data_IF_167297971629
#
_entry.id   IF_167297971629
#
_cell.length_a   1.000
_cell.length_b   1.000
_cell.length_c   1.000
_cell.angle_alpha   90.00
_cell.angle_beta   90.00
_cell.angle_gamma   90.00
#
_symmetry.space_group_name_H-M   'P 1'
#
loop_
_entity.id
_entity.type
_entity.pdbx_description
1 polymer ?
#
# COMPACT_ATOMS: atom_id res chain seq x y z
N UNK A 1 10.71 18.90 -0.86
CA UNK A 1 9.80 19.74 -0.48
C UNK A 1 10.85 20.24 1.19
N UNK A 2 11.07 21.08 1.90
CA UNK A 2 11.66 21.29 3.42
C UNK A 2 10.70 21.00 4.75
N UNK A 3 11.89 20.39 5.19
CA UNK A 3 11.12 19.36 7.03
C UNK A 3 10.50 20.65 7.23
N UNK A 4 11.24 21.83 7.53
CA UNK A 4 10.55 23.34 8.33
C UNK A 4 9.40 23.41 7.72
N UNK A 5 9.28 23.67 6.66
CA UNK A 5 7.65 23.66 5.72
C UNK A 5 6.31 23.27 6.60
N UNK A 6 6.72 21.47 6.71
CA UNK A 6 5.87 20.62 7.27
C UNK A 6 5.60 20.84 8.74
N UNK A 7 6.73 21.16 9.54
CA UNK A 7 6.51 21.46 11.00
C UNK A 7 5.54 22.72 11.46
N UNK A 8 5.97 23.75 10.22
CA UNK A 8 5.23 25.12 10.76
C UNK A 8 3.94 24.41 10.19
N UNK A 9 3.48 24.10 9.44
CA UNK A 9 2.01 23.01 8.93
C UNK A 9 1.52 22.62 9.95
N UNK A 10 2.22 21.35 10.82
CA UNK A 10 1.87 20.89 11.70
C UNK A 10 1.20 21.60 12.81
N UNK A 11 2.20 22.61 13.17
CA UNK A 11 1.77 23.55 14.44
C UNK A 11 0.89 24.43 14.38
N UNK A 12 0.51 24.56 13.32
CA UNK A 12 -0.80 25.44 13.04
C UNK A 12 -2.07 24.56 12.80
N UNK A 13 -2.14 23.49 12.38
CA UNK A 13 -2.97 22.51 12.03
C UNK A 13 -3.70 21.55 13.15
N UNK A 14 -2.30 21.27 14.02
CA UNK A 14 -2.99 20.53 15.30
C UNK A 14 -2.38 20.79 16.43
N UNK A 15 -2.98 20.13 17.49
CA UNK A 15 -2.85 20.65 18.60
C UNK A 15 -2.29 19.37 19.65
N UNK A 16 -1.70 19.84 20.99
CA UNK A 16 -0.69 19.40 21.84
C UNK A 16 -0.95 17.65 21.39
N UNK A 17 -1.14 16.02 21.59
CA UNK A 17 -0.27 14.97 21.64
C UNK A 17 -0.72 14.65 19.97
N UNK A 18 -1.35 14.80 19.08
CA UNK A 18 -1.82 14.75 17.79
C UNK A 18 -0.54 15.60 17.02
N UNK A 19 -0.38 16.99 17.71
CA UNK A 19 0.66 17.81 16.67
C UNK A 19 2.21 17.36 17.26
N UNK A 20 2.30 16.41 18.30
CA UNK A 20 3.44 15.64 18.80
C UNK A 20 3.71 14.31 18.10
N UNK A 21 2.38 13.64 17.60
CA UNK A 21 2.55 12.19 16.91
C UNK A 21 2.87 12.72 15.13
N UNK A 22 2.42 13.74 14.86
CA UNK A 22 2.75 13.92 13.46
C UNK A 22 4.18 14.76 13.22
N UNK A 23 4.88 15.33 14.11
CA UNK A 23 5.74 15.69 14.21
C UNK A 23 7.00 14.51 14.35
N UNK A 24 6.55 13.59 14.97
CA UNK A 24 7.56 12.08 15.39
C UNK A 24 7.73 12.18 14.18
N UNK A 25 6.77 12.04 13.34
CA UNK A 25 6.55 11.19 11.92
C UNK A 25 7.69 11.64 10.79
N UNK A 26 7.18 12.90 11.00
CA UNK A 26 7.94 14.14 10.20
C UNK A 26 9.22 13.64 10.16
N UNK A 27 10.06 13.75 11.90
CA UNK A 27 11.52 13.51 12.24
C UNK A 27 11.87 12.09 11.66
N UNK A 28 11.12 11.21 12.08
CA UNK A 28 11.77 10.09 11.43
C UNK A 28 11.68 9.36 9.90
N UNK A 29 10.60 10.69 9.25
CA UNK A 29 10.81 10.48 7.94
C UNK A 29 12.14 11.12 7.25
N UNK A 30 12.55 12.31 7.73
CA UNK A 30 13.91 13.05 7.87
C UNK A 30 14.72 12.24 8.11
N UNK A 31 14.80 11.56 9.33
CA UNK A 31 15.86 11.08 9.81
C UNK A 31 16.24 9.41 8.50
N UNK A 32 15.11 9.11 7.96
CA UNK A 32 15.62 8.16 7.30
C UNK A 32 15.89 8.43 5.93
N UNK A 33 15.56 9.70 5.45
CA UNK A 33 15.96 10.20 4.60
C UNK A 33 17.45 10.35 4.15
N UNK A 34 18.05 10.98 5.36
CA UNK A 34 19.67 11.08 6.13
C UNK A 34 20.13 10.35 6.15
N UNK A 35 19.73 9.07 6.75
CA UNK A 35 20.63 8.42 6.91
C UNK A 35 20.48 6.74 7.09
N UNK A 36 19.25 6.58 6.35
CA UNK A 36 19.22 5.30 5.34
C UNK A 36 20.10 5.29 3.83
N UNK A 37 20.51 4.13 3.74
CA UNK A 37 20.94 4.10 2.24
C UNK A 37 20.74 2.82 1.76
N UNK A 38 19.95 2.46 0.81
CA UNK A 38 19.61 1.26 -0.29
C UNK A 38 20.60 0.49 0.00
N UNK A 39 21.24 -0.70 -0.23
CA UNK A 39 21.99 -1.23 -0.65
C UNK A 39 21.72 -1.82 -2.08
N UNK A 40 22.38 -2.20 -2.60
CA UNK A 40 22.40 -2.97 -3.64
C UNK A 40 21.49 -4.21 -3.84
N UNK A 41 20.46 -4.55 -4.37
CA UNK A 41 19.88 -5.84 -4.50
C UNK A 41 20.49 -7.01 -4.83
N UNK A 42 20.40 -8.25 -5.04
CA UNK A 42 21.61 -9.26 -5.16
C UNK A 42 20.45 -10.28 -6.17
N UNK A 43 19.58 -9.88 -7.02
CA UNK A 43 18.73 -9.99 -7.93
C UNK A 43 19.52 -9.88 -9.66
N UNK A 44 19.44 -11.27 -10.58
CA UNK A 44 19.67 -11.35 -11.98
C UNK A 44 18.07 -10.82 -12.51
N UNK A 45 18.40 -10.48 -13.82
CA UNK A 45 17.26 -10.98 -14.48
C UNK A 45 16.98 -12.42 -15.05
N UNK A 46 15.60 -12.45 -14.71
CA UNK A 46 15.05 -14.00 -14.66
C UNK A 46 14.42 -14.05 -13.25
N UNK A 47 15.16 -13.86 -12.19
CA UNK A 47 15.26 -14.27 -10.67
C UNK A 47 13.28 -13.82 -10.58
N UNK A 48 13.15 -15.03 -9.24
CA UNK A 48 12.09 -14.40 -8.96
C UNK A 48 11.58 -13.64 -7.11
N UNK A 49 11.21 -12.88 -7.88
CA UNK A 49 11.15 -11.66 -6.60
C UNK A 49 10.73 -12.35 -5.45
N UNK A 50 11.15 -12.00 -4.50
CA UNK A 50 10.53 -12.59 -2.92
C UNK A 50 10.19 -10.90 -1.85
N UNK A 51 9.17 -11.20 -1.51
CA UNK A 51 8.54 -10.30 -0.93
C UNK A 51 8.68 -10.49 0.85
N UNK A 52 9.55 -9.99 2.14
CA UNK A 52 9.55 -10.42 2.81
C UNK A 52 7.92 -9.83 3.81
N UNK A 53 7.65 -10.60 4.92
CA UNK A 53 7.02 -9.71 5.58
C UNK A 53 7.34 -8.62 6.18
N UNK A 54 6.34 -7.52 6.34
CA UNK A 54 6.96 -6.38 6.41
C UNK A 54 6.74 -5.48 5.34
N UNK A 55 7.23 -5.75 4.20
CA UNK A 55 7.30 -5.10 2.97
C UNK A 55 6.19 -4.27 3.06
N UNK A 56 6.50 -3.13 2.31
CA UNK A 56 4.95 -2.12 2.38
C UNK A 56 5.07 -2.13 0.50
N UNK A 57 3.54 -1.80 0.23
CA UNK A 57 3.39 -1.55 -1.31
C UNK A 57 2.52 -0.09 -1.28
N UNK A 58 2.65 0.25 -2.69
CA UNK A 58 1.77 0.99 -3.57
C UNK A 58 2.20 1.27 -4.58
N UNK A 59 0.74 1.67 -5.31
CA UNK A 59 1.05 1.87 -6.85
C UNK A 59 0.20 3.48 -7.15
N UNK A 60 0.18 3.54 -8.05
CA UNK A 60 -0.11 5.04 -8.46
C UNK A 60 -0.94 4.96 -10.08
N UNK A 61 -2.23 5.74 -9.98
CA UNK A 61 -2.62 6.02 -11.23
C UNK A 61 -2.08 6.91 -12.14
N UNK A 62 -1.30 8.06 -11.96
CA UNK A 62 -0.24 8.92 -12.25
C UNK A 62 0.58 8.15 -13.08
N UNK A 63 0.68 6.62 -13.17
CA UNK A 63 2.06 5.77 -13.89
C UNK A 63 3.39 6.82 -13.55
N UNK A 64 3.81 6.85 -14.32
CA UNK A 64 5.71 7.51 -14.53
C UNK A 64 5.37 8.98 -13.93
N UNK A 65 4.32 9.61 -14.15
CA UNK A 65 4.23 10.96 -13.41
C UNK A 65 3.90 11.15 -11.70
N UNK A 66 3.35 10.01 -11.18
CA UNK A 66 3.18 9.91 -10.30
C UNK A 66 4.35 9.03 -9.75
N UNK A 67 5.32 8.20 -10.02
CA UNK A 67 6.76 7.99 -9.61
C UNK A 67 7.74 8.74 -9.79
N UNK A 68 7.58 9.81 -10.42
CA UNK A 68 8.31 11.26 -10.56
C UNK A 68 8.22 12.20 -9.18
N UNK A 69 7.37 12.64 -9.17
CA UNK A 69 6.26 12.92 -7.49
C UNK A 69 7.29 11.97 -6.89
N UNK A 70 6.46 10.75 -6.34
CA UNK A 70 6.79 9.80 -5.34
C UNK A 70 8.54 9.74 -5.60
N UNK A 71 9.47 10.13 -6.56
CA UNK A 71 11.17 10.13 -6.19
C UNK A 71 11.27 11.23 -6.01
N UNK A 72 11.18 12.48 -6.06
CA UNK A 72 11.09 13.99 -5.99
C UNK A 72 11.02 13.87 -4.24
N UNK A 73 9.87 13.66 -3.70
CA UNK A 73 9.33 14.11 -2.43
C UNK A 73 8.89 13.12 -1.40
N UNK A 74 9.13 11.83 -1.73
CA UNK A 74 8.41 10.43 -1.06
C UNK A 74 6.96 10.54 -1.20
N UNK A 75 6.07 9.21 -0.87
CA UNK A 75 4.76 9.28 -0.51
C UNK A 75 4.17 10.12 1.02
N UNK A 76 3.67 11.42 0.34
CA UNK A 76 3.20 12.11 1.48
C UNK A 76 2.03 12.09 1.55
N UNK A 77 0.93 12.44 2.81
CA UNK A 77 -0.53 12.53 3.29
C UNK A 77 -0.75 14.12 2.24
N UNK A 78 -1.82 13.77 1.89
CA UNK A 78 -2.68 14.51 0.81
C UNK A 78 -3.20 15.90 2.02
N UNK A 79 -2.79 16.27 2.99
CA UNK A 79 -2.79 17.11 4.08
C UNK A 79 -1.68 18.30 3.85
N UNK A 80 -0.69 17.46 3.60
CA UNK A 80 0.89 18.27 3.18
C UNK A 80 1.09 18.62 2.17
N UNK A 81 0.33 17.96 1.26
CA UNK A 81 0.44 18.53 -0.11
C UNK A 81 -0.90 18.52 -0.97
N UNK A 82 -1.31 19.77 -1.76
CA UNK A 82 -2.71 19.58 -2.56
C UNK A 82 -3.06 18.41 -3.13
N UNK A 83 -3.09 17.57 -2.21
CA UNK A 83 -3.99 15.79 -2.98
C UNK A 83 -4.96 16.14 -3.03
N UNK A 84 -5.56 14.43 -3.35
CA UNK A 84 -6.94 14.51 -3.36
C UNK A 84 -7.24 14.12 -2.32
N UNK A 85 -8.34 14.37 -1.90
CA UNK A 85 -9.47 14.06 -0.86
C UNK A 85 -9.82 12.37 -0.50
N UNK A 86 -9.01 12.13 1.04
CA UNK A 86 -8.93 10.38 1.86
C UNK A 86 -9.76 10.83 2.38
N UNK A 87 -10.28 9.29 3.03
CA UNK A 87 -10.81 8.85 4.14
C UNK A 87 -9.80 9.40 5.34
N UNK A 88 -8.24 9.11 5.15
CA UNK A 88 -7.32 9.16 6.33
C UNK A 88 -6.41 10.57 5.97
N UNK A 89 -6.91 11.30 5.54
CA UNK A 89 -6.29 12.68 4.62
C UNK A 89 -4.59 13.09 5.71
N UNK A 90 -4.35 12.89 6.80
CA UNK A 90 -3.19 12.89 7.67
C UNK A 90 -2.24 11.56 7.32
N UNK A 91 -2.69 10.21 6.45
CA UNK A 91 -1.70 9.46 6.49
C UNK A 91 -2.07 9.42 4.74
N UNK A 92 -0.62 8.25 4.81
CA UNK A 92 -0.66 7.17 3.03
C UNK A 92 -1.22 6.32 3.31
N UNK A 93 -2.01 5.27 2.18
CA UNK A 93 -2.28 3.97 2.46
C UNK A 93 -1.49 3.44 1.28
N UNK A 94 -0.90 2.46 2.18
CA UNK A 94 0.07 1.01 1.49
C UNK A 94 -0.54 -0.12 1.93
N UNK A 95 -0.21 -0.96 1.31
CA UNK A 95 -0.08 -2.50 1.50
C UNK A 95 0.61 -3.10 2.12
N UNK A 96 0.81 -3.49 3.77
CA UNK A 96 1.73 -4.33 4.21
C UNK A 96 1.54 -5.99 4.47
N UNK A 97 3.08 -6.64 4.06
CA UNK A 97 2.35 -8.07 4.07
C UNK A 97 2.39 -8.46 5.37
N UNK A 98 1.64 -9.33 5.72
CA UNK A 98 1.43 -10.55 7.24
C UNK A 98 2.83 -11.33 6.88
N UNK A 99 2.63 -12.00 5.52
CA UNK A 99 3.75 -13.56 5.67
C UNK A 99 4.96 -13.00 4.80
N UNK A 100 5.92 -13.68 4.38
CA UNK A 100 6.64 -13.55 3.38
C UNK A 100 5.86 -14.24 2.03
N UNK A 101 6.44 -13.59 0.76
CA UNK A 101 5.84 -14.15 -0.44
C UNK A 101 6.32 -14.04 -1.88
N UNK A 102 6.37 -15.43 -2.48
CA UNK A 102 7.00 -14.63 -3.79
C UNK A 102 6.22 -14.37 -4.48
N UNK A 103 6.55 -12.81 -5.31
CA UNK A 103 6.01 -12.28 -5.91
C UNK A 103 4.73 -11.96 -6.44
N UNK A 104 4.89 -12.99 -7.73
CA UNK A 104 3.72 -14.20 -8.58
C UNK A 104 2.77 -14.64 -8.03
N UNK A 105 2.99 -15.05 -6.70
CA UNK A 105 1.60 -15.89 -5.95
C UNK A 105 0.86 -14.53 -4.68
N UNK A 106 1.87 -13.19 -4.31
CA UNK A 106 1.05 -12.44 -4.09
C UNK A 106 0.23 -11.66 -5.32
N UNK A 107 0.34 -11.40 -6.66
CA UNK A 107 -0.09 -10.89 -7.62
C UNK A 107 -1.18 -11.92 -8.20
N UNK A 108 -0.81 -12.83 -7.68
CA UNK A 108 -2.38 -14.10 -8.18
C UNK A 108 -3.07 -13.92 -7.51
N UNK A 109 -2.90 -13.53 -5.93
CA UNK A 109 -3.75 -13.81 -4.38
C UNK A 109 -4.40 -12.26 -4.76
N UNK A 110 -3.82 -11.34 -5.02
CA UNK A 110 -4.49 -9.97 -4.65
C UNK A 110 -5.17 -9.50 -6.35
N UNK A 111 -4.68 -10.19 -7.58
CA UNK A 111 -5.20 -10.04 -8.83
C UNK A 111 -6.87 -10.76 -8.75
N UNK A 112 -7.37 -11.13 -7.85
CA UNK A 112 -8.68 -11.72 -7.79
C UNK A 112 -9.88 -11.05 -6.88
N UNK A 113 -10.96 -11.80 -6.31
CA UNK A 113 -11.64 -11.17 -6.21
C UNK A 113 -11.76 -11.37 -4.25
N UNK A 114 -12.29 -10.02 -3.78
CA UNK A 114 -12.94 -10.20 -2.36
C UNK A 114 -14.53 -10.52 -2.43
N UNK A 115 -15.04 -11.92 -1.96
CA UNK A 115 -16.02 -12.62 -1.65
C UNK A 115 -16.82 -12.03 -0.27
N UNK A 116 -18.30 -11.89 -0.45
CA UNK A 116 -18.98 -11.98 0.85
C UNK A 116 -20.02 -12.84 0.34
N UNK A 117 -20.29 -13.88 1.41
CA UNK A 117 -21.68 -14.94 1.31
C UNK A 117 -22.14 -14.56 2.27
N UNK A 118 -23.63 -14.39 2.21
CA UNK A 118 -24.79 -14.60 2.93
C UNK A 118 -26.18 -15.27 2.90
N UNK A 119 -27.38 -15.68 3.39
CA UNK A 119 -28.37 -15.74 3.53
C UNK A 119 -28.89 -14.71 3.97
N UNK A 120 -30.40 -14.33 2.89
CA UNK A 120 -31.26 -12.68 3.25
C UNK A 120 -31.72 -12.95 4.72
N UNK A 121 -32.11 -14.18 5.29
CA UNK A 121 -32.69 -14.63 6.82
C UNK A 121 -31.96 -15.00 7.81
N UNK A 122 -30.42 -14.72 7.43
CA UNK A 122 -29.51 -15.59 8.40
C UNK A 122 -28.61 -14.16 8.98
N UNK A 123 -28.04 -14.65 10.05
CA UNK A 123 -26.85 -13.47 10.36
C UNK A 123 -25.48 -13.42 10.23
N UNK A 124 -25.39 -15.08 9.56
CA UNK A 124 -24.07 -15.82 9.18
C UNK A 124 -23.59 -14.63 8.01
N UNK A 125 -22.39 -14.13 7.98
CA UNK A 125 -21.98 -13.55 7.20
C UNK A 125 -20.06 -14.06 6.66
N UNK A 126 -20.13 -14.91 5.60
CA UNK A 126 -18.57 -15.32 5.24
C UNK A 126 -17.76 -14.12 4.55
N UNK A 127 -16.79 -13.91 4.57
CA UNK A 127 -15.72 -13.40 3.66
C UNK A 127 -14.36 -14.08 3.34
N UNK A 128 -14.21 -13.89 2.35
CA UNK A 128 -12.57 -14.75 1.67
C UNK A 128 -12.21 -13.60 0.32
N UNK A 129 -10.91 -13.87 0.14
CA UNK A 129 -10.06 -13.40 -0.90
C UNK A 129 -10.33 -15.05 -1.71
N UNK A 130 -10.50 -14.77 -2.97
CA UNK A 130 -10.31 -15.49 -4.29
C UNK A 130 -9.36 -15.69 -5.14
N UNK A 131 -8.18 -16.37 -4.97
CA UNK A 131 -7.26 -15.46 -5.53
C UNK A 131 -7.56 -15.67 -7.54
N UNK A 132 -7.11 -15.60 -8.28
CA UNK A 132 -7.06 -14.69 -9.63
C UNK A 132 -7.03 -15.87 -10.53
N UNK A 133 -6.71 -16.99 -10.25
CA UNK A 133 -6.45 -18.26 -11.38
C UNK A 133 -7.48 -19.22 -10.56
N UNK A 134 -8.06 -18.88 -9.84
CA UNK A 134 -9.27 -20.24 -9.02
C UNK A 134 -10.80 -19.36 -8.90
N UNK A 135 -10.92 -17.75 -9.81
CA UNK A 135 -12.11 -16.95 -10.25
C UNK A 135 -12.72 -18.20 -11.19
N UNK A 136 -12.16 -18.83 -11.74
CA UNK A 136 -12.68 -19.76 -13.09
C UNK A 136 -13.38 -21.14 -11.99
N UNK A 137 -13.14 -21.32 -10.96
CA UNK A 137 -13.60 -22.50 -10.66
C UNK A 137 -14.45 -22.24 -9.16
N UNK A 138 -14.86 -20.41 -9.24
CA UNK A 138 -15.41 -19.77 -8.47
C UNK A 138 -17.09 -20.33 -7.94
N UNK A 139 -17.75 -21.02 -9.10
CA UNK A 139 -18.83 -21.25 -8.89
C UNK A 139 -19.10 -22.70 -8.13
N UNK A 140 -18.40 -23.53 -8.12
CA UNK A 140 -18.04 -24.82 -7.80
C UNK A 140 -18.11 -24.29 -5.98
N UNK A 141 -17.26 -23.57 -5.85
CA UNK A 141 -16.96 -23.01 -4.14
C UNK A 141 -18.40 -22.85 -3.51
N UNK A 142 -18.87 -21.72 -4.69
CA UNK A 142 -20.54 -21.46 -3.74
C UNK A 142 -21.52 -22.31 -3.69
N UNK A 143 -21.53 -23.62 -4.68
CA UNK A 143 -22.13 -24.32 -4.50
C UNK A 143 -21.76 -25.45 -3.31
N UNK A 144 -20.55 -25.96 -3.30
CA UNK A 144 -20.07 -26.39 -2.24
C UNK A 144 -20.31 -25.84 -0.49
N UNK A 145 -20.15 -24.29 -0.57
CA UNK A 145 -20.79 -23.48 0.93
C UNK A 145 -22.18 -23.05 0.93
N UNK A 146 -22.86 -23.98 0.07
CA UNK A 146 -24.29 -23.58 0.12
C UNK A 146 -25.06 -22.06 0.58
N UNK A 147 -24.51 -20.90 0.37
CA UNK A 147 -25.19 -19.90 0.06
C UNK A 147 -25.74 -19.23 -0.86
N UNK A 148 -27.04 -18.65 -0.56
CA UNK A 148 -27.91 -18.13 -1.71
C UNK A 148 -27.58 -16.79 -2.23
N UNK A 149 -26.75 -16.03 -1.59
CA UNK A 149 -26.57 -15.02 -2.04
C UNK A 149 -25.10 -14.47 -2.18
N UNK A 150 -24.44 -14.26 -2.90
CA UNK A 150 -22.97 -13.50 -2.75
C UNK A 150 -22.22 -12.76 -3.85
N UNK A 151 -21.64 -11.69 -3.24
CA UNK A 151 -20.89 -10.93 -3.68
C UNK A 151 -19.44 -10.76 -4.38
N UNK A 152 -18.78 -10.44 -5.15
CA UNK A 152 -18.05 -10.32 -5.23
C UNK A 152 -17.05 -8.98 -6.39
N UNK A 153 -16.34 -8.29 -5.58
CA UNK A 153 -15.73 -7.24 -5.88
C UNK A 153 -14.24 -7.44 -5.94
N UNK A 154 -13.45 -6.80 -7.10
CA UNK A 154 -12.21 -6.56 -7.10
C UNK A 154 -11.36 -6.62 -5.78
N UNK A 155 -10.67 -7.18 -5.60
CA UNK A 155 -9.54 -6.65 -4.45
C UNK A 155 -9.47 -5.33 -3.95
N UNK A 156 -9.07 -4.78 -3.03
CA UNK A 156 -8.29 -3.21 -3.21
C UNK A 156 -6.70 -3.27 -3.85
N UNK A 157 -6.23 -4.18 -3.67
CA UNK A 157 -4.99 -4.33 -4.25
C UNK A 157 -4.66 -4.16 -5.36
N UNK A 158 -5.59 -4.88 -6.27
CA UNK A 158 -5.50 -5.15 -7.53
C UNK A 158 -6.31 -3.38 -8.35
N UNK A 159 -7.12 -3.26 -7.43
CA UNK A 159 -7.51 -1.30 -8.08
C UNK A 159 -6.49 -0.36 -7.93
N UNK A 160 -5.25 -0.73 -7.06
CA UNK A 160 -4.43 0.55 -6.83
C UNK A 160 -2.77 -0.12 -7.45
N UNK A 161 -2.67 -1.74 -7.41
CA UNK A 161 -1.39 -1.38 -8.21
C UNK A 161 -1.66 -2.45 -9.26
N UNK A 162 -0.39 -2.32 -10.20
CA UNK A 162 -0.53 -3.62 -11.32
C UNK A 162 -0.84 -4.47 -11.30
N UNK A 163 -2.11 -5.58 -11.94
CA UNK A 163 -2.82 -6.57 -12.07
C UNK A 163 -2.79 -7.60 -13.09
N UNK A 164 -3.63 -8.61 -12.63
CA UNK A 164 -3.74 -8.92 -14.09
C UNK A 164 -5.24 -9.54 -14.70
N UNK A 165 -5.93 -8.21 -14.06
CA UNK A 165 -7.02 -8.00 -14.09
C UNK A 165 -7.82 -6.70 -14.94
N UNK A 166 -6.79 -6.10 -14.88
CA UNK A 166 -6.43 -4.39 -15.58
C UNK A 166 -4.93 -4.15 -16.12
N UNK A 167 -5.14 -3.23 -17.23
CA UNK A 167 -3.34 -2.48 -17.59
C UNK A 167 -3.83 -0.99 -17.08
N UNK A 168 -4.85 -0.36 -16.46
CA UNK A 168 -4.67 1.22 -16.09
C UNK A 168 -3.60 1.57 -15.41
N UNK A 169 -3.20 0.52 -14.42
CA UNK A 169 -2.16 1.00 -13.22
C UNK A 169 -1.05 0.36 -13.79
N UNK A 170 0.04 0.87 -13.88
CA UNK A 170 1.61 0.14 -14.73
C UNK A 170 2.38 0.18 -13.87
N UNK A 171 2.23 1.07 -12.64
CA UNK A 171 3.51 1.33 -11.60
C UNK A 171 3.03 0.88 -10.38
N UNK A 172 4.20 0.13 -10.21
CA UNK A 172 3.54 -0.62 -8.09
C UNK A 172 5.05 -0.33 -7.85
N UNK A 173 5.29 0.36 -6.38
CA UNK A 173 6.52 0.77 -6.02
C UNK A 173 6.37 -0.44 -4.42
N UNK A 174 7.81 -1.30 -4.05
CA UNK A 174 7.56 -1.89 -3.48
C UNK A 174 8.56 -1.39 -2.62
N UNK A 175 8.70 -1.38 -1.07
CA UNK A 175 9.50 -0.46 0.23
C UNK A 175 10.29 -1.51 0.83
N UNK A 176 11.36 -1.68 0.95
CA UNK A 176 12.08 -1.84 1.76
C UNK A 176 12.14 -1.50 3.08
N UNK A 177 11.00 -1.76 4.15
CA UNK A 177 10.83 -1.67 4.97
C UNK A 177 10.52 -1.92 5.77
N UNK A 178 11.36 -3.58 5.66
CA UNK A 178 12.19 -4.41 6.97
C UNK A 178 13.58 -3.90 7.66
N UNK A 179 13.69 -2.66 7.92
CA UNK A 179 14.59 -2.27 8.48
C UNK A 179 14.14 -1.20 9.72
N UNK A 180 15.11 -0.45 10.75
CA UNK A 180 14.98 0.34 11.34
C UNK A 180 14.06 1.27 11.53
N UNK A 181 14.31 1.85 9.91
CA UNK A 181 13.25 3.35 9.70
C UNK A 181 12.52 3.26 9.37
N UNK A 182 12.07 1.88 8.20
CA UNK A 182 10.44 1.59 8.29
C UNK A 182 9.70 1.13 9.55
N UNK A 183 10.71 0.37 10.35
CA UNK A 183 9.98 0.17 11.72
C UNK A 183 9.37 1.40 12.77
N UNK A 184 10.39 2.54 12.29
CA UNK A 184 10.06 3.95 13.17
C UNK A 184 8.66 4.12 12.51
N UNK A 185 8.73 4.31 11.20
CA UNK A 185 7.38 5.02 10.73
C UNK A 185 6.29 4.29 10.26
N UNK A 186 6.30 2.77 10.76
CA UNK A 186 5.05 2.39 10.91
C UNK A 186 4.54 2.30 12.68
N UNK A 187 5.35 2.71 13.64
CA UNK A 187 4.78 3.06 14.60
C UNK A 187 3.90 4.63 14.11
N UNK A 188 3.81 5.35 13.18
CA UNK A 188 2.45 6.23 12.81
C UNK A 188 1.64 5.38 12.06
N UNK A 189 1.18 4.47 11.76
CA UNK A 189 0.04 3.45 11.67
C UNK A 189 -1.30 3.32 12.38
N UNK A 190 -1.87 4.13 11.50
CA UNK A 190 -3.43 4.55 12.45
C UNK A 190 -4.64 3.52 11.90
N UNK A 191 -4.08 2.29 11.29
CA UNK A 191 -4.92 1.50 11.14
C UNK A 191 -4.68 0.27 12.26
N UNK A 192 -3.35 0.49 13.01
CA UNK A 192 -3.01 0.06 14.14
C UNK A 192 -3.74 0.31 15.75
N UNK A 193 -4.21 -0.27 15.92
CA UNK A 193 -5.36 0.37 17.59
C UNK A 193 -4.05 0.36 18.51
N UNK A 194 -2.65 -0.30 17.93
CA UNK A 194 -1.93 -0.57 19.76
C UNK A 194 -0.48 1.13 19.41
N UNK A 195 -0.91 1.53 18.01
CA UNK A 195 -0.19 2.65 18.02
C UNK A 195 -0.76 3.65 18.29
N UNK A 196 -2.27 4.20 17.43
CA UNK A 196 -2.97 5.04 17.73
C UNK A 196 -4.09 4.61 18.51
N UNK A 197 -4.31 5.25 19.65
CA UNK A 197 -5.84 5.30 20.12
C UNK A 197 -7.30 5.56 19.58
N UNK A 198 -8.04 5.10 20.00
CA UNK A 198 -9.86 5.78 18.96
C UNK A 198 -9.60 7.66 19.27
N UNK A 199 -9.35 7.86 20.68
CA UNK A 199 -9.43 9.18 20.85
C UNK A 199 -8.31 10.32 19.70
N UNK A 200 -7.11 9.20 20.05
CA UNK A 200 -6.08 10.12 19.26
C UNK A 200 -5.78 10.05 18.01
N UNK A 201 -7.27 9.16 17.00
CA UNK A 201 -7.52 8.55 15.88
C UNK A 201 -8.58 9.93 15.01
N UNK A 202 -8.86 10.29 15.94
CA UNK A 202 -9.92 11.19 15.48
C UNK A 202 -9.81 12.31 14.66
N UNK A 203 -8.36 13.18 15.05
CA UNK A 203 -7.92 14.24 14.20
C UNK A 203 -7.67 13.93 12.84
N UNK A 204 -7.15 12.60 12.60
CA UNK A 204 -6.52 11.88 11.20
C UNK A 204 -7.17 11.38 10.52
N UNK A 205 -8.88 11.27 10.47
CA UNK A 205 -9.37 10.55 10.06
C UNK A 205 -10.27 11.85 9.56
N UNK A 206 -11.21 11.64 8.52
CA UNK A 206 -12.34 12.15 8.23
C UNK A 206 -13.89 11.92 9.08
N UNK A 207 -14.05 13.31 9.18
CA UNK A 207 -14.94 13.32 10.63
C UNK A 207 -16.43 12.61 10.13
N UNK A 208 -16.70 12.20 8.96
CA UNK A 208 -17.74 11.48 8.70
C UNK A 208 -17.66 10.16 8.41
N UNK A 209 -16.39 9.76 8.52
CA UNK A 209 -16.34 8.32 8.57
C UNK A 209 -15.51 7.92 9.90
N UNK A 210 -15.77 8.72 10.46
CA UNK A 210 -15.15 8.67 12.11
C UNK A 210 -15.67 7.61 12.87
N UNK A 211 -16.65 7.17 13.04
CA UNK A 211 -17.82 6.71 13.85
C UNK A 211 -17.16 5.07 13.03
N UNK A 212 -17.67 4.86 12.01
CA UNK A 212 -17.62 3.47 11.18
C UNK A 212 -15.91 3.10 10.99
N UNK A 213 -14.96 4.03 10.76
CA UNK A 213 -13.54 3.73 10.84
C UNK A 213 -13.50 3.17 12.30
N UNK A 214 -13.71 3.52 13.36
CA UNK A 214 -13.45 2.58 14.70
C UNK A 214 -13.90 1.30 14.70
N UNK A 215 -14.63 1.13 14.22
CA UNK A 215 -15.59 -0.45 14.12
C UNK A 215 -15.17 -1.23 13.08
N UNK A 216 -14.76 -0.61 11.77
CA UNK A 216 -14.19 -1.25 10.78
C UNK A 216 -12.86 -1.39 11.53
N UNK A 217 -12.16 -0.68 11.94
CA UNK A 217 -10.41 -0.81 12.62
C UNK A 217 -10.39 -2.31 13.33
N UNK A 218 -11.11 -2.52 14.21
CA UNK A 218 -11.07 -3.04 15.14
C UNK A 218 -11.59 -4.49 14.67
N UNK A 219 -12.47 -4.81 14.00
CA UNK A 219 -13.44 -5.68 12.96
C UNK A 219 -12.77 -6.07 11.94
N UNK A 220 -11.54 -6.40 11.03
CA UNK A 220 -11.33 -6.25 9.87
C UNK A 220 -11.28 -7.76 9.30
N UNK A 221 -12.31 -7.39 7.99
CA UNK A 221 -12.76 -8.55 7.20
C UNK A 221 -11.96 -8.48 5.91
N UNK A 222 -12.27 -8.93 4.80
CA UNK A 222 -11.55 -9.12 3.45
C UNK A 222 -11.38 -7.52 2.85
N UNK A 223 -12.65 -7.49 2.73
CA UNK A 223 -13.15 -6.02 2.49
C UNK A 223 -12.25 -4.91 2.79
N UNK A 224 -12.55 -4.52 4.27
CA UNK A 224 -11.92 -3.94 4.69
C UNK A 224 -10.29 -3.92 5.03
N UNK A 225 -9.83 -5.38 5.20
CA UNK A 225 -8.67 -5.70 4.90
C UNK A 225 -7.65 -5.57 6.30
N UNK A 226 -7.08 -6.31 6.17
CA UNK A 226 -5.66 -6.70 7.62
C UNK A 226 -4.39 -6.12 7.04
N UNK A 227 -4.17 -6.36 5.35
CA UNK A 227 -3.22 -5.83 4.78
C UNK A 227 -3.05 -4.48 4.11
N UNK A 228 -3.76 -3.63 5.22
CA UNK A 228 -3.76 -2.17 4.45
C UNK A 228 -3.14 -1.22 5.90
N UNK A 229 -2.31 -0.60 5.90
CA UNK A 229 -1.25 0.08 6.38
C UNK A 229 -1.78 1.40 6.40
N UNK A 230 -2.19 3.10 7.13
CA UNK A 230 -2.53 4.20 7.40
C UNK A 230 -1.65 4.55 8.10
N UNK A 231 -0.07 5.01 7.21
CA UNK A 231 1.03 5.21 8.01
C UNK A 231 1.07 7.04 7.86
N UNK A 232 0.98 8.00 9.08
CA UNK A 232 1.42 9.13 9.11
C UNK A 232 2.21 9.77 8.86
N UNK A 233 2.35 11.40 7.93
CA UNK A 233 2.96 11.96 7.28
C UNK A 233 3.26 10.93 6.06
N UNK A 234 4.12 10.33 6.23
CA UNK A 234 4.32 9.29 4.63
C UNK A 234 6.03 8.44 4.49
N UNK A 235 6.10 8.15 3.71
CA UNK A 235 7.04 7.26 3.23
C UNK A 235 8.09 7.74 2.55
N UNK A 236 9.06 7.77 3.10
CA UNK A 236 10.42 8.20 1.96
C UNK A 236 10.75 7.03 0.54
N UNK A 237 11.15 7.99 0.02
CA UNK A 237 11.37 7.79 -1.65
C UNK A 237 13.19 7.00 -1.36
N UNK A 238 13.74 7.29 -0.01
CA UNK A 238 15.13 6.30 -0.20
C UNK A 238 14.70 4.61 0.42
N UNK A 239 13.76 4.46 0.60
CA UNK A 239 13.29 2.90 0.91
C UNK A 239 12.63 2.47 -0.42
N UNK A 240 12.65 2.81 -1.67
CA UNK A 240 12.16 1.73 -2.85
C UNK A 240 13.41 1.43 -3.27
N UNK A 241 12.72 -0.30 -2.78
CA UNK A 241 14.01 -1.33 -3.30
C UNK A 241 13.35 -1.64 -4.61
N UNK A 242 12.24 -1.30 -5.55
CA UNK A 242 11.69 -2.27 -6.78
C UNK A 242 10.62 -1.68 -7.23
N UNK A 243 10.37 -1.67 -8.43
CA UNK A 243 9.27 -1.15 -9.01
C UNK A 243 8.65 -2.43 -9.87
N UNK A 244 7.06 -2.40 -9.58
CA UNK A 244 6.41 -3.76 -10.48
C UNK A 244 5.89 -2.75 -11.26
N UNK A 245 5.98 -3.07 -12.61
CA UNK A 245 5.16 -2.95 -13.68
C UNK A 245 3.88 -3.73 -14.25
N UNK A 246 3.05 -2.98 -14.85
CA UNK A 246 2.05 -3.68 -15.45
C UNK A 246 2.28 -3.83 -17.04
N UNK A 247 1.59 -5.16 -18.15
CA UNK A 247 1.91 -5.51 -19.29
C UNK A 247 1.64 -4.78 -20.37
N UNK A 248 2.02 -3.69 -19.89
CA UNK A 248 2.10 -2.35 -21.10
C UNK A 248 3.41 -2.09 -21.18
N UNK A 249 3.86 -1.73 -19.93
CA UNK A 249 5.02 -1.23 -19.45
C UNK A 249 5.88 -2.21 -19.60
N UNK A 250 5.91 -3.50 -19.49
CA UNK A 250 6.56 -4.39 -19.17
C UNK A 250 7.20 -4.29 -20.66
N UNK A 251 6.68 -4.02 -21.57
CA UNK A 251 6.72 -4.41 -23.00
C UNK A 251 7.92 -3.10 -23.80
N UNK A 252 7.42 -1.32 -22.89
CA UNK A 252 7.91 -0.03 -23.31
C UNK A 252 9.07 0.17 -22.81
N UNK A 253 10.42 -0.38 -23.76
CA UNK A 253 11.71 0.02 -23.50
C UNK A 253 11.94 1.42 -23.05
N UNK A 254 11.21 2.59 -23.28
CA UNK A 254 11.20 3.96 -23.12
C UNK A 254 11.09 4.27 -21.46
N UNK A 255 9.34 3.39 -21.45
CA UNK A 255 9.55 3.43 -19.74
C UNK A 255 10.13 2.97 -19.26
N UNK A 256 10.34 2.16 -19.28
CA UNK A 256 11.60 1.09 -18.85
C UNK A 256 12.94 1.49 -18.11
N UNK A 257 13.33 2.16 -19.70
CA UNK A 257 14.35 3.19 -19.12
C UNK A 257 14.47 4.57 -18.21
N UNK A 258 13.27 5.13 -18.27
CA UNK A 258 12.88 6.40 -17.93
C UNK A 258 12.76 5.70 -15.74
N UNK A 259 12.29 4.95 -15.50
CA UNK A 259 12.02 3.91 -14.61
C UNK A 259 13.36 4.14 -13.90
N UNK A 260 14.41 3.50 -14.51
CA UNK A 260 15.90 2.53 -14.25
C UNK A 260 16.41 4.46 -14.01
N UNK A 261 16.14 5.81 -14.92
CA UNK A 261 16.93 6.53 -14.55
C UNK A 261 16.71 7.58 -13.44
N UNK A 262 14.93 7.23 -12.92
CA UNK A 262 15.02 8.21 -11.51
C UNK A 262 15.40 7.04 -10.32
N UNK A 263 15.24 5.66 -10.59
CA UNK A 263 15.66 4.72 -9.48
C UNK A 263 16.63 3.89 -9.90
N UNK A 264 17.94 4.51 -10.18
CA UNK A 264 19.26 3.34 -10.66
C UNK A 264 19.75 2.10 -9.45
N UNK A 265 18.89 2.43 -8.59
CA UNK A 265 19.19 1.13 -7.31
C UNK A 265 18.05 0.11 -7.13
N UNK A 266 17.03 0.65 -7.82
CA UNK A 266 15.92 -0.16 -8.05
C UNK A 266 15.92 -1.57 -8.95
N UNK A 267 15.30 -2.62 -8.64
CA UNK A 267 15.04 -3.31 -9.64
C UNK A 267 13.94 -3.32 -10.42
N UNK A 268 13.71 -3.89 -11.62
CA UNK A 268 12.31 -3.96 -12.07
C UNK A 268 11.98 -5.29 -12.06
N UNK A 269 10.55 -5.71 -11.78
CA UNK A 269 9.87 -6.68 -11.96
C UNK A 269 8.11 -6.61 -12.54
N UNK A 270 8.22 -8.39 -13.13
CA UNK A 270 7.31 -7.57 -14.11
C UNK A 270 5.92 -8.32 -13.40
N UNK A 271 4.49 -8.56 -13.73
CA UNK A 271 3.69 -9.54 -13.27
C UNK A 271 3.60 -11.00 -13.28
N UNK A 272 4.31 -11.43 -13.92
CA UNK A 272 4.93 -12.69 -13.53
C UNK A 272 5.97 -12.51 -12.17
N UNK A 273 6.01 -11.70 -11.59
CA UNK A 273 7.15 -11.90 -10.56
C UNK A 273 8.60 -12.19 -10.73
N UNK A 274 8.84 -11.88 -11.50
CA UNK A 274 9.96 -11.68 -12.49
C UNK A 274 11.06 -10.78 -12.52
N UNK A 275 12.44 -10.32 -12.37
CA UNK A 275 13.31 -9.26 -12.34
C UNK A 275 13.07 -9.02 -13.71
N UNK A 276 13.24 -8.02 -14.20
CA UNK A 276 13.19 -7.95 -15.79
C UNK A 276 14.12 -6.86 -16.66
N UNK A 277 14.85 -6.26 -15.54
CA UNK A 277 15.95 -5.34 -15.36
C UNK A 277 16.00 -4.93 -14.05
N UNK A 278 18.12 -4.39 -14.10
CA UNK A 278 18.41 -4.34 -12.50
C UNK A 278 19.27 -2.98 -13.06
#
# INVERSE_FOLDING_TARGET
MNKQYFENYTTKHFNNKNQQLVLKQIDSFYECINNFQLSEHKYEIGDNVLLKKGTLLHGTFRNIDGLKDIVNQGLIASWFIDGRISKYPSSVGVWSLKKDYILKDYINFYSGGTVRYFNQLGDTKETEVIEFNQVKNFINKIIEKGYLVWQMEQTKEARFLPSLVQNHVQIGIIFNSNNEYGRKLLKGDILNYNNVNDIDVQEFVNKDYYERFIIDRKNKDDFFTDRESAILFGLPYTLIEGVLVGRDYEKDQTKLKEIKKLLPKAYICNLDGKVIKK
#
